data_IF_899783636104
#
_entry.id   IF_899783636104
#
_cell.length_a   1.000
_cell.length_b   1.000
_cell.length_c   1.000
_cell.angle_alpha   90.00
_cell.angle_beta   90.00
_cell.angle_gamma   90.00
#
_symmetry.space_group_name_H-M   'P 1'
#
loop_
_entity.id
_entity.type
_entity.pdbx_description
1 polymer ?
#
# COMPACT_ATOMS: atom_id res chain seq x y z
N UNK A 1 -44.82 -0.34 -59.51
CA UNK A 1 -44.74 -1.39 -58.35
C UNK A 1 -43.09 -0.71 -57.94
N UNK A 2 -43.11 -0.36 -56.83
CA UNK A 2 -42.28 -0.04 -56.12
C UNK A 2 -42.06 -1.08 -55.03
N UNK A 3 -41.20 -1.89 -54.84
CA UNK A 3 -40.82 -2.66 -53.96
C UNK A 3 -40.03 -1.94 -52.47
N UNK A 4 -40.28 -1.76 -51.60
CA UNK A 4 -39.90 -1.66 -49.95
C UNK A 4 -39.01 -2.77 -49.64
N UNK A 5 -37.78 -2.88 -49.43
CA UNK A 5 -37.00 -3.21 -48.62
C UNK A 5 -36.79 -2.76 -46.96
N UNK A 6 -37.09 -3.60 -46.12
CA UNK A 6 -37.26 -3.09 -44.63
C UNK A 6 -36.09 -3.80 -44.34
N UNK A 7 -34.67 -3.23 -44.28
CA UNK A 7 -33.83 -3.82 -42.87
C UNK A 7 -33.78 -3.98 -41.95
N UNK A 8 -33.80 -4.81 -41.35
CA UNK A 8 -33.75 -5.14 -39.93
C UNK A 8 -32.54 -5.26 -39.48
N UNK A 9 -32.58 -4.00 -38.77
CA UNK A 9 -31.70 -4.20 -37.14
C UNK A 9 -31.33 -4.95 -36.88
N UNK A 10 -30.63 -5.99 -36.55
CA UNK A 10 -30.38 -6.82 -34.79
C UNK A 10 -29.69 -6.07 -34.24
N UNK A 11 -29.55 -5.21 -32.83
CA UNK A 11 -29.38 -4.98 -31.84
C UNK A 11 -29.04 -6.14 -31.07
N UNK A 12 -27.87 -6.34 -31.34
CA UNK A 12 -26.74 -7.24 -30.40
C UNK A 12 -26.67 -6.62 -29.22
N UNK A 13 -27.67 -6.46 -28.09
CA UNK A 13 -27.28 -6.32 -26.83
C UNK A 13 -26.16 -7.22 -26.32
N UNK A 14 -25.04 -6.48 -25.99
CA UNK A 14 -23.92 -7.24 -25.06
C UNK A 14 -24.51 -7.38 -23.79
N UNK A 15 -24.89 -8.34 -23.53
CA UNK A 15 -25.21 -9.13 -21.99
C UNK A 15 -24.03 -9.28 -21.33
N UNK A 16 -22.84 -8.24 -20.60
CA UNK A 16 -22.47 -8.70 -19.47
C UNK A 16 -23.16 -9.48 -18.46
N UNK A 17 -23.04 -10.78 -18.50
CA UNK A 17 -23.65 -12.09 -17.64
C UNK A 17 -23.09 -11.86 -16.70
N UNK A 18 -22.99 -11.01 -15.36
CA UNK A 18 -22.61 -11.30 -13.88
C UNK A 18 -23.26 -12.22 -13.66
N UNK A 19 -22.36 -13.26 -13.46
CA UNK A 19 -23.06 -14.64 -12.79
C UNK A 19 -23.48 -15.14 -11.32
N UNK A 20 -24.65 -14.42 -10.83
CA UNK A 20 -25.74 -14.90 -9.88
C UNK A 20 -24.82 -15.97 -8.84
N UNK A 21 -24.20 -16.96 -9.17
CA UNK A 21 -24.18 -18.22 -8.43
C UNK A 21 -23.33 -18.64 -7.84
N UNK A 22 -21.82 -18.03 -7.78
CA UNK A 22 -20.89 -17.61 -6.88
C UNK A 22 -20.78 -16.87 -5.47
N UNK A 23 -21.80 -16.34 -5.30
CA UNK A 23 -22.25 -14.66 -4.14
C UNK A 23 -22.32 -16.16 -2.39
N UNK A 24 -23.38 -16.98 -2.58
CA UNK A 24 -23.58 -17.65 -1.44
C UNK A 24 -22.46 -18.75 -1.01
N UNK A 25 -21.53 -19.30 -2.33
CA UNK A 25 -21.01 -20.11 -1.76
C UNK A 25 -19.34 -19.58 -1.39
N UNK A 26 -18.94 -18.40 -1.83
CA UNK A 26 -17.93 -17.29 -1.34
C UNK A 26 -18.11 -17.19 0.10
N UNK A 27 -19.07 -16.27 0.64
CA UNK A 27 -19.45 -16.26 1.67
C UNK A 27 -19.38 -17.32 2.98
N UNK A 28 -19.85 -18.41 1.86
CA UNK A 28 -19.58 -19.83 3.04
C UNK A 28 -17.84 -20.33 3.41
N UNK A 29 -17.21 -19.88 2.28
CA UNK A 29 -15.95 -20.47 2.22
C UNK A 29 -15.03 -19.60 3.41
N UNK A 30 -15.06 -17.74 2.82
CA UNK A 30 -14.93 -17.04 3.99
C UNK A 30 -15.43 -16.76 5.39
N UNK A 31 -16.58 -17.67 5.71
CA UNK A 31 -17.06 -18.04 6.88
C UNK A 31 -16.37 -19.01 8.00
N UNK A 32 -15.97 -20.27 6.94
CA UNK A 32 -15.39 -21.80 7.03
C UNK A 32 -13.86 -21.21 7.41
N UNK A 33 -13.07 -19.82 6.74
CA UNK A 33 -11.53 -19.80 6.79
C UNK A 33 -11.34 -19.04 7.95
N UNK A 34 -12.35 -18.06 8.39
CA UNK A 34 -12.88 -17.43 9.60
C UNK A 34 -12.63 -18.32 10.47
N UNK A 35 -13.39 -19.01 10.97
CA UNK A 35 -14.00 -20.34 11.78
C UNK A 35 -12.63 -20.94 12.41
N UNK A 36 -12.37 -21.47 10.86
CA UNK A 36 -10.87 -22.71 11.22
C UNK A 36 -9.47 -21.19 11.82
N UNK A 37 -9.59 -19.45 11.27
CA UNK A 37 -8.57 -18.98 12.11
C UNK A 37 -8.89 -19.04 13.23
N UNK A 38 -10.13 -18.89 13.69
CA UNK A 38 -10.19 -19.05 15.58
C UNK A 38 -10.13 -20.52 16.04
N UNK A 39 -10.24 -21.14 15.38
CA UNK A 39 -10.36 -22.45 16.28
C UNK A 39 -8.82 -23.06 16.56
N UNK A 40 -7.72 -22.56 15.51
CA UNK A 40 -6.38 -23.05 14.59
C UNK A 40 -6.60 -23.85 14.15
N UNK A 41 -5.53 -24.66 13.66
CA UNK A 41 -5.15 -25.89 12.84
C UNK A 41 -3.46 -26.46 13.37
N UNK A 42 -3.66 -27.23 12.69
CA UNK A 42 -2.37 -27.93 12.22
C UNK A 42 -1.36 -28.38 13.83
N UNK A 43 -2.16 -27.77 15.07
CA UNK A 43 -1.90 -27.90 16.04
C UNK A 43 -1.20 -26.46 16.80
N UNK A 44 -1.76 -25.73 16.12
CA UNK A 44 -1.46 -23.80 16.35
C UNK A 44 -2.77 -23.33 16.79
N UNK A 45 -2.33 -22.37 17.55
CA UNK A 45 -3.22 -21.75 18.01
C UNK A 45 -3.95 -20.94 17.31
N UNK A 46 -5.56 -20.96 17.54
CA UNK A 46 -6.34 -19.72 16.83
C UNK A 46 -5.92 -18.10 17.11
N UNK A 47 -6.37 -17.51 16.25
CA UNK A 47 -6.45 -15.84 16.21
C UNK A 47 -7.63 -15.10 16.05
N UNK A 48 -8.33 -14.47 16.76
CA UNK A 48 -8.88 -13.65 16.84
C UNK A 48 -9.05 -12.68 15.60
N UNK A 49 -8.19 -12.70 14.49
CA UNK A 49 -7.85 -11.80 13.60
C UNK A 49 -9.06 -12.74 12.70
N UNK A 50 -10.35 -11.67 12.40
CA UNK A 50 -11.57 -11.82 11.32
C UNK A 50 -10.48 -11.67 9.95
N UNK A 51 -11.62 -12.44 8.91
CA UNK A 51 -11.24 -12.27 7.59
C UNK A 51 -12.41 -11.54 6.83
N UNK A 52 -12.27 -10.25 6.31
CA UNK A 52 -13.66 -9.83 5.34
C UNK A 52 -13.44 -10.14 3.83
N UNK A 53 -14.26 -10.68 3.17
CA UNK A 53 -14.39 -10.83 1.67
C UNK A 53 -14.21 -9.48 1.13
N UNK A 54 -12.88 -9.34 0.38
CA UNK A 54 -12.77 -7.61 -0.19
C UNK A 54 -12.88 -8.50 -2.51
N UNK A 55 -13.90 -8.06 -3.07
CA UNK A 55 -14.06 -7.67 -4.22
C UNK A 55 -12.94 -7.62 -5.41
N UNK A 56 -12.24 -6.95 -4.95
CA UNK A 56 -10.71 -6.59 -5.46
C UNK A 56 -10.21 -7.77 -5.41
N UNK A 57 -8.89 -8.25 -4.32
CA UNK A 57 -8.93 -9.60 -3.62
C UNK A 57 -9.31 -10.82 -4.57
N UNK A 58 -10.91 -11.13 -4.60
CA UNK A 58 -11.61 -11.80 -5.52
C UNK A 58 -11.14 -11.77 -6.97
N UNK A 59 -10.89 -10.75 -6.98
CA UNK A 59 -10.55 -10.43 -8.82
C UNK A 59 -9.23 -10.87 -9.14
N UNK A 60 -8.34 -10.51 -7.82
CA UNK A 60 -6.91 -11.03 -7.65
C UNK A 60 -7.16 -12.61 -8.50
N UNK A 61 -7.45 -13.36 -7.19
CA UNK A 61 -7.84 -15.07 -6.88
C UNK A 61 -8.43 -15.14 -8.32
N UNK A 62 -9.10 -14.77 -8.87
CA UNK A 62 -9.32 -14.93 -10.85
C UNK A 62 -8.74 -15.09 -11.40
N UNK A 63 -8.17 -13.96 -11.55
CA UNK A 63 -6.73 -13.66 -11.99
C UNK A 63 -5.50 -14.78 -12.06
N UNK A 64 -5.27 -15.19 -11.06
CA UNK A 64 -4.47 -16.37 -10.54
C UNK A 64 -5.07 -17.59 -11.06
N UNK A 65 -6.35 -17.62 -11.06
CA UNK A 65 -7.07 -19.40 -11.73
C UNK A 65 -6.69 -18.89 -13.31
N UNK A 66 -6.74 -17.75 -14.20
CA UNK A 66 -5.82 -17.65 -15.23
C UNK A 66 -4.61 -18.00 -15.54
N UNK A 67 -3.99 -17.93 -14.81
CA UNK A 67 -2.22 -18.18 -14.53
C UNK A 67 -1.26 -17.43 -14.56
N UNK A 68 -1.85 -16.04 -13.99
CA UNK A 68 -1.44 -14.71 -13.78
C UNK A 68 -0.55 -15.02 -12.42
N UNK A 69 0.96 -14.50 -12.15
CA UNK A 69 1.42 -14.60 -10.70
C UNK A 69 0.58 -13.53 -10.21
N UNK A 70 1.15 -13.78 -8.47
CA UNK A 70 0.39 -12.97 -7.47
C UNK A 70 0.52 -11.51 -7.37
N UNK A 71 1.38 -10.72 -8.19
CA UNK A 71 1.64 -9.24 -8.32
C UNK A 71 0.82 -9.33 -9.60
N UNK A 72 0.95 -9.79 -10.31
CA UNK A 72 0.23 -9.13 -11.69
C UNK A 72 -0.88 -9.34 -11.51
N UNK A 73 -1.46 -10.73 -10.59
CA UNK A 73 -3.10 -10.47 -10.18
C UNK A 73 -3.50 -9.37 -9.35
N UNK A 74 -3.01 -8.67 -8.62
CA UNK A 74 -3.23 -7.89 -7.48
C UNK A 74 -3.35 -6.70 -8.18
N UNK A 75 -2.21 -6.34 -9.49
CA UNK A 75 -2.41 -5.54 -10.05
C UNK A 75 -3.57 -5.22 -11.36
N UNK A 76 -3.77 -6.45 -11.77
CA UNK A 76 -5.09 -6.47 -12.88
C UNK A 76 -6.42 -6.47 -11.99
N UNK A 77 -6.31 -6.68 -10.51
CA UNK A 77 -7.42 -6.65 -9.94
C UNK A 77 -7.81 -5.22 -9.27
N UNK A 78 -6.58 -4.08 -9.80
CA UNK A 78 -6.65 -3.08 -8.90
C UNK A 78 -6.35 -3.11 -7.33
N UNK A 79 -6.00 -3.72 -7.00
CA UNK A 79 -5.76 -4.37 -5.69
C UNK A 79 -4.44 -4.02 -4.87
N UNK A 80 -4.49 -3.49 -3.79
CA UNK A 80 -2.40 -2.91 -3.54
C UNK A 80 -2.64 -3.68 -1.45
N UNK A 81 -1.90 -4.01 -1.25
CA UNK A 81 -1.55 -5.11 0.02
C UNK A 81 -0.42 -4.71 0.09
N UNK A 82 -0.30 -4.42 1.42
CA UNK A 82 1.21 -4.44 2.34
C UNK A 82 1.58 -5.89 2.73
N UNK A 83 0.36 -7.00 2.19
CA UNK A 83 1.18 -8.22 2.50
C UNK A 83 0.29 -8.97 1.77
N UNK A 84 0.45 -9.71 1.01
CA UNK A 84 -0.36 -11.05 0.10
C UNK A 84 -0.02 -11.95 -0.15
N UNK A 85 -0.66 -13.27 -0.03
CA UNK A 85 -0.01 -14.33 -0.34
C UNK A 85 -1.27 -14.93 -0.75
N UNK A 86 -0.94 -16.16 -1.85
CA UNK A 86 -2.24 -17.00 -2.20
C UNK A 86 -1.91 -18.44 -1.85
N UNK A 87 -3.01 -19.12 -2.23
CA UNK A 87 -3.55 -20.43 -1.88
C UNK A 87 -4.19 -21.16 -2.44
N UNK A 88 -3.49 -22.29 -3.15
CA UNK A 88 -4.22 -22.94 -4.08
C UNK A 88 -4.76 -24.65 -3.86
N UNK A 89 -6.16 -24.88 -4.31
CA UNK A 89 -6.47 -25.92 -3.39
C UNK A 89 -7.08 -26.37 -4.61
N UNK A 90 -6.00 -27.81 -5.08
CA UNK A 90 -6.22 -28.77 -6.45
C UNK A 90 -7.50 -29.32 -6.50
N UNK A 91 -7.71 -29.81 -5.34
CA UNK A 91 -9.04 -30.94 -5.50
C UNK A 91 -10.42 -30.49 -4.07
N UNK A 92 -10.77 -29.23 -4.68
CA UNK A 92 -11.91 -28.60 -3.88
C UNK A 92 -13.62 -28.77 -4.41
N UNK A 93 -14.17 -30.00 -3.73
CA UNK A 93 -15.17 -30.13 -3.97
C UNK A 93 -16.88 -29.38 -3.11
N UNK A 94 -16.08 -28.79 -1.99
CA UNK A 94 -17.25 -27.57 -1.33
C UNK A 94 -17.95 -28.14 -1.18
N UNK A 95 -18.36 -30.18 -0.59
CA UNK A 95 -19.49 -31.12 -0.04
C UNK A 95 -18.60 -31.19 1.22
N UNK A 96 -17.17 -31.10 1.84
CA UNK A 96 -16.36 -31.62 2.87
C UNK A 96 -15.81 -30.18 3.54
N UNK A 97 -15.96 -29.53 4.99
CA UNK A 97 -15.01 -28.63 5.54
C UNK A 97 -13.85 -28.27 4.77
N UNK A 98 -13.67 -26.95 4.72
CA UNK A 98 -12.88 -26.35 4.11
C UNK A 98 -10.98 -26.47 4.84
N UNK A 99 -11.11 -26.60 5.97
CA UNK A 99 -10.31 -27.36 7.02
C UNK A 99 -9.54 -28.47 6.61
N UNK A 100 -10.73 -29.71 6.38
CA UNK A 100 -9.72 -31.06 5.48
C UNK A 100 -9.70 -31.01 3.64
N UNK A 101 -9.23 -29.68 3.54
CA UNK A 101 -9.43 -29.90 2.53
C UNK A 101 -8.36 -28.63 2.32
N UNK A 102 -7.84 -28.10 2.68
CA UNK A 102 -6.50 -27.13 2.95
C UNK A 102 -5.46 -28.34 3.53
N UNK A 103 -4.25 -28.07 2.14
CA UNK A 103 -2.68 -28.86 2.99
C UNK A 103 -2.63 -27.90 4.74
N UNK A 104 -2.27 -28.86 5.46
CA UNK A 104 -1.83 -28.36 6.61
C UNK A 104 -0.64 -27.46 6.55
N UNK A 105 0.45 -27.11 5.52
CA UNK A 105 1.09 -26.10 5.22
C UNK A 105 0.60 -25.01 5.27
N UNK A 106 -0.42 -24.68 4.65
CA UNK A 106 -1.59 -23.51 4.84
C UNK A 106 -1.59 -22.85 6.26
N UNK A 107 -1.40 -24.05 7.06
CA UNK A 107 -2.16 -23.37 8.54
C UNK A 107 -1.51 -22.47 8.72
N UNK A 108 -0.06 -21.94 8.97
CA UNK A 108 0.92 -21.38 9.26
C UNK A 108 0.53 -19.64 8.63
N UNK A 109 0.06 -19.87 7.51
CA UNK A 109 0.20 -18.53 6.89
C UNK A 109 -1.62 -18.18 6.76
N UNK A 110 -2.20 -19.19 7.32
CA UNK A 110 -3.96 -18.86 7.44
C UNK A 110 -3.89 -18.22 8.93
N UNK A 111 -3.08 -18.48 9.84
CA UNK A 111 -3.04 -17.63 11.17
C UNK A 111 -2.37 -16.61 11.06
N UNK A 112 -1.42 -15.93 10.36
CA UNK A 112 -1.08 -14.64 10.70
C UNK A 112 -2.27 -13.66 10.97
N UNK A 113 -2.02 -12.85 12.29
CA UNK A 113 -2.76 -12.10 12.66
C UNK A 113 -3.24 -10.52 11.25
N UNK A 114 -1.58 -10.57 10.69
CA UNK A 114 -1.66 -9.66 9.73
C UNK A 114 -2.48 -9.40 8.71
N UNK A 115 -2.91 -10.70 7.99
CA UNK A 115 -3.90 -10.94 7.22
C UNK A 115 -5.22 -10.40 7.66
N UNK A 116 -6.10 -9.55 6.51
CA UNK A 116 -7.66 -8.80 7.44
C UNK A 116 -8.63 -9.34 6.23
N UNK A 117 -8.04 -9.50 4.95
CA UNK A 117 -8.69 -9.58 4.22
C UNK A 117 -8.68 -11.03 3.23
N UNK A 118 -9.95 -11.20 2.22
CA UNK A 118 -9.76 -12.52 1.62
C UNK A 118 -10.31 -12.26 0.50
N UNK A 119 -9.66 -12.65 -0.45
CA UNK A 119 -10.33 -12.92 -1.97
C UNK A 119 -10.73 -14.85 -2.36
N UNK A 120 -11.77 -15.08 -2.55
CA UNK A 120 -12.35 -16.43 -3.00
C UNK A 120 -12.69 -16.84 -4.60
N UNK A 121 -12.16 -17.29 -4.90
CA UNK A 121 -12.46 -17.95 -6.30
C UNK A 121 -12.54 -19.38 -6.77
N UNK A 122 -13.67 -19.67 -7.19
CA UNK A 122 -13.39 -21.13 -7.42
C UNK A 122 -13.65 -21.40 -9.02
N UNK A 123 -13.20 -22.61 -9.34
CA UNK A 123 -13.39 -22.83 -10.95
C UNK A 123 -13.32 -24.83 -11.44
N UNK A 124 -13.86 -25.16 -11.33
CA UNK A 124 -13.65 -26.77 -12.26
C UNK A 124 -13.10 -27.39 -10.87
N UNK A 125 -13.96 -27.18 -9.22
CA UNK A 125 -13.25 -27.96 -8.57
C UNK A 125 -11.61 -27.81 -8.18
N UNK A 126 -11.24 -26.39 -8.39
CA UNK A 126 -10.16 -25.65 -7.67
C UNK A 126 -10.63 -24.40 -7.14
N UNK A 127 -10.06 -23.95 -6.06
CA UNK A 127 -9.86 -23.09 -5.18
C UNK A 127 -8.57 -22.07 -5.20
N UNK A 128 -9.10 -20.87 -5.79
CA UNK A 128 -7.87 -19.93 -5.42
C UNK A 128 -8.15 -19.01 -4.32
N UNK A 129 -7.63 -18.66 -3.43
CA UNK A 129 -7.55 -18.02 -1.90
C UNK A 129 -6.34 -16.58 -2.43
N UNK A 130 -6.77 -15.58 -1.95
CA UNK A 130 -5.86 -14.54 -2.13
C UNK A 130 -5.87 -13.50 -0.49
N UNK A 131 -5.21 -14.27 0.46
CA UNK A 131 -5.08 -13.34 1.84
C UNK A 131 -4.28 -12.09 1.44
N UNK A 132 -4.67 -11.23 2.25
CA UNK A 132 -4.50 -9.62 2.13
C UNK A 132 -4.03 -9.20 3.51
N UNK A 133 -3.03 -8.53 3.72
CA UNK A 133 -3.15 -7.46 4.75
C UNK A 133 -3.32 -5.77 3.98
N UNK A 134 -4.59 -5.31 3.77
CA UNK A 134 -5.14 -4.65 3.02
C UNK A 134 -3.88 -3.01 2.96
N UNK A 135 -3.28 -2.28 2.02
CA UNK A 135 -2.48 -0.87 2.24
C UNK A 135 -3.89 -0.09 2.05
N UNK A 136 -3.92 0.58 3.42
CA UNK A 136 -4.45 2.01 3.69
C UNK A 136 -3.41 2.99 3.88
N UNK A 137 -4.08 4.08 2.58
CA UNK A 137 -3.14 5.17 2.97
C UNK A 137 -3.79 6.15 3.92
N UNK A 138 -3.09 7.55 4.39
CA UNK A 138 -3.99 8.36 5.10
C UNK A 138 -4.93 9.08 4.24
N UNK A 139 -5.65 9.61 4.51
CA UNK A 139 -6.77 10.50 3.95
C UNK A 139 -6.13 11.85 3.67
N UNK A 140 -6.59 12.61 2.50
CA UNK A 140 -5.53 13.87 2.18
C UNK A 140 -6.13 14.89 3.06
N UNK A 141 -7.10 14.65 3.55
CA UNK A 141 -7.93 15.94 4.80
C UNK A 141 -6.63 15.62 5.98
N UNK A 142 -6.32 14.64 6.27
CA UNK A 142 -5.32 14.28 7.51
C UNK A 142 -4.47 15.04 7.68
N UNK A 143 -3.63 15.65 6.36
CA UNK A 143 -2.37 16.18 5.71
C UNK A 143 -1.45 16.73 6.46
N UNK A 144 -2.11 17.42 7.29
CA UNK A 144 -1.75 18.60 8.43
C UNK A 144 -1.32 17.61 9.35
N UNK A 145 -1.72 16.83 10.31
CA UNK A 145 -1.78 15.98 11.43
C UNK A 145 -0.58 14.63 11.22
N UNK A 146 -0.65 14.25 9.57
CA UNK A 146 0.00 13.44 9.13
C UNK A 146 1.52 14.06 9.06
N UNK A 147 1.61 15.28 8.93
CA UNK A 147 2.86 16.02 8.74
C UNK A 147 3.23 15.88 10.31
N UNK A 148 2.49 16.62 10.86
CA UNK A 148 2.86 16.76 12.50
C UNK A 148 3.26 15.47 13.37
N UNK A 149 3.09 14.24 12.80
CA UNK A 149 3.31 12.99 12.86
C UNK A 149 4.12 12.47 12.72
N UNK A 150 5.10 13.12 11.56
CA UNK A 150 6.61 12.39 10.63
C UNK A 150 7.55 13.53 11.64
N UNK A 151 7.01 15.00 11.91
CA UNK A 151 7.80 15.62 12.78
C UNK A 151 8.03 14.76 14.10
N UNK A 152 7.27 13.91 14.53
CA UNK A 152 6.90 13.47 16.07
C UNK A 152 7.79 12.37 16.47
N UNK A 153 7.76 11.81 15.23
CA UNK A 153 8.28 10.81 14.93
C UNK A 153 9.59 10.63 15.18
N UNK A 154 10.48 11.49 14.34
CA UNK A 154 12.04 12.24 13.53
C UNK A 154 12.16 12.48 14.85
N UNK A 155 11.44 13.67 15.60
CA UNK A 155 12.12 14.20 16.57
C UNK A 155 12.37 13.27 18.04
N UNK A 156 11.71 11.73 17.78
CA UNK A 156 11.91 10.69 18.95
C UNK A 156 13.29 10.17 18.67
N UNK A 157 13.22 10.01 16.92
CA UNK A 157 14.46 9.19 16.11
C UNK A 157 15.87 9.94 16.89
N UNK A 158 15.67 11.33 16.79
CA UNK A 158 16.72 12.13 17.14
C UNK A 158 17.47 12.16 18.20
N UNK A 159 16.03 12.20 18.87
CA UNK A 159 16.54 12.52 20.95
C UNK A 159 17.38 11.24 21.29
N UNK A 160 17.76 10.41 20.63
CA UNK A 160 19.01 9.01 20.88
C UNK A 160 19.73 9.01 19.99
N UNK A 161 20.96 8.69 20.77
CA UNK A 161 22.41 8.53 19.34
C UNK A 161 22.09 6.99 18.41
N UNK A 162 21.80 7.54 17.66
CA UNK A 162 21.73 6.36 16.16
C UNK A 162 23.03 5.97 15.44
N UNK A 163 22.84 4.63 15.22
CA UNK A 163 23.86 4.20 13.63
C UNK A 163 22.64 4.50 12.20
N UNK A 164 23.69 5.00 11.41
CA UNK A 164 22.89 4.84 10.35
C UNK A 164 23.95 4.37 9.31
N UNK A 165 23.53 3.04 9.04
CA UNK A 165 24.83 2.35 7.75
C UNK A 165 26.24 2.24 9.13
N UNK A 166 27.28 2.85 8.30
CA UNK A 166 28.29 2.87 9.27
C UNK A 166 28.63 3.86 10.30
N UNK A 167 27.73 5.01 9.84
CA UNK A 167 28.55 6.09 10.70
C UNK A 167 27.18 6.38 12.04
N UNK A 168 28.22 6.60 13.34
CA UNK A 168 27.00 6.64 14.64
C UNK A 168 27.07 8.02 14.62
N UNK A 169 25.65 8.38 14.64
CA UNK A 169 25.24 10.26 15.55
C UNK A 169 25.21 10.20 16.65
N UNK A 170 25.67 11.16 17.00
CA UNK A 170 24.72 11.43 18.61
C UNK A 170 23.64 12.22 18.68
N UNK A 171 22.62 12.24 19.34
CA UNK A 171 21.26 12.78 19.81
C UNK A 171 21.52 14.36 19.25
N UNK A 172 20.58 14.38 18.27
CA UNK A 172 20.51 15.53 17.88
C UNK A 172 19.41 16.65 18.17
N UNK A 173 19.28 18.05 18.41
CA UNK A 173 18.62 18.57 18.92
C UNK A 173 17.05 18.54 17.76
N UNK A 174 15.65 18.82 18.75
CA UNK A 174 14.67 18.62 17.79
C UNK A 174 14.54 19.57 16.90
N UNK A 175 13.93 19.07 15.76
CA UNK A 175 13.59 20.00 14.48
C UNK A 175 12.18 20.91 15.01
N UNK A 176 12.07 21.82 13.86
CA UNK A 176 11.13 22.57 14.23
C UNK A 176 9.84 22.37 13.08
N UNK A 177 8.59 22.64 13.15
CA UNK A 177 7.70 22.54 11.79
C UNK A 177 8.03 23.93 10.98
N UNK A 178 7.81 23.43 10.03
CA UNK A 178 8.04 24.43 8.65
C UNK A 178 6.94 24.38 7.72
N UNK A 179 6.10 25.52 7.85
CA UNK A 179 5.74 25.57 6.77
C UNK A 179 5.59 25.37 5.00
N UNK A 180 6.98 26.53 4.88
CA UNK A 180 7.08 26.69 3.63
C UNK A 180 7.59 25.33 3.59
N UNK A 181 8.67 24.39 4.11
CA UNK A 181 9.24 23.36 3.96
C UNK A 181 8.17 22.45 3.69
N UNK A 182 6.91 22.25 4.01
CA UNK A 182 5.58 21.21 3.82
C UNK A 182 5.29 22.18 2.69
N UNK A 183 5.10 23.17 2.14
CA UNK A 183 4.57 22.86 0.99
C UNK A 183 5.58 22.76 -0.06
N UNK A 184 6.68 22.70 -0.03
CA UNK A 184 8.04 22.38 -0.43
C UNK A 184 7.82 20.79 -1.32
N UNK A 185 7.71 20.00 0.44
CA UNK A 185 7.46 18.85 0.29
C UNK A 185 6.38 18.08 -0.63
N UNK A 186 5.03 18.95 -0.31
CA UNK A 186 3.91 18.90 -1.01
C UNK A 186 3.85 18.79 -2.44
N UNK A 187 4.34 19.91 -3.11
CA UNK A 187 4.50 19.98 -4.54
C UNK A 187 5.07 19.19 -4.98
N UNK A 188 6.69 18.12 -4.39
CA UNK A 188 7.55 17.45 -4.89
C UNK A 188 6.42 15.98 -4.50
N UNK A 189 6.04 15.42 -3.74
CA UNK A 189 5.35 14.61 -3.85
C UNK A 189 4.04 14.58 -4.36
N UNK A 190 2.82 15.36 -4.84
CA UNK A 190 2.19 15.62 -5.93
C UNK A 190 2.72 15.71 -7.21
N UNK A 191 3.97 16.27 -7.17
CA UNK A 191 4.46 16.11 -8.96
C UNK A 191 5.10 14.42 -8.87
N UNK A 192 5.81 13.92 -8.05
CA UNK A 192 5.95 12.30 -8.15
C UNK A 192 4.68 11.37 -8.72
N UNK A 193 3.42 11.50 -7.63
CA UNK A 193 2.49 10.88 -7.75
C UNK A 193 1.82 10.86 -9.38
N UNK A 194 1.55 12.23 -10.00
CA UNK A 194 1.06 12.78 -10.83
C UNK A 194 1.68 12.41 -11.93
N UNK A 195 3.15 12.24 -11.90
CA UNK A 195 3.80 12.02 -13.23
C UNK A 195 4.52 10.71 -13.26
N UNK A 196 3.77 10.11 -12.07
CA UNK A 196 4.23 8.60 -12.04
C UNK A 196 5.91 8.44 -11.88
N UNK A 197 6.87 8.51 -11.36
CA UNK A 197 8.24 8.81 -10.89
C UNK A 197 8.50 9.05 -9.33
N UNK A 198 9.64 8.86 -9.22
CA UNK A 198 10.32 8.18 -7.69
C UNK A 198 12.10 8.73 -8.21
N UNK A 199 12.08 10.19 -7.94
CA UNK A 199 13.32 10.26 -7.79
C UNK A 199 13.51 11.92 -7.26
N UNK A 200 14.46 12.51 -6.34
CA UNK A 200 14.70 13.29 -5.79
C UNK A 200 14.90 14.93 -7.05
N UNK A 201 15.23 14.52 -8.22
CA UNK A 201 15.15 15.80 -9.81
C UNK A 201 13.74 15.45 -9.97
N UNK A 202 13.38 16.71 -9.91
CA UNK A 202 11.85 16.40 -10.41
C UNK A 202 12.07 16.43 -12.30
N UNK A 203 10.98 16.32 -12.91
CA UNK A 203 11.14 16.14 -14.78
C UNK A 203 11.52 17.88 -14.93
N UNK A 204 11.19 18.94 -14.57
CA UNK A 204 11.92 20.46 -15.05
C UNK A 204 13.32 20.46 -14.38
N UNK A 205 14.01 19.34 -13.52
CA UNK A 205 15.27 19.88 -13.19
C UNK A 205 14.97 20.34 -12.12
N UNK A 206 14.45 20.46 -11.42
CA UNK A 206 14.46 21.09 -9.66
C UNK A 206 14.93 20.32 -8.79
N UNK A 207 15.66 20.13 -8.24
CA UNK A 207 16.01 19.95 -6.72
C UNK A 207 15.47 20.47 -5.34
N UNK A 208 15.34 19.83 -4.51
CA UNK A 208 14.84 20.12 -3.23
C UNK A 208 15.16 21.49 -2.55
N UNK A 209 16.85 21.62 -3.37
CA UNK A 209 17.12 23.59 -2.65
C UNK A 209 16.42 24.43 -4.19
N UNK A 210 16.01 23.95 -5.01
CA UNK A 210 15.21 25.32 -5.85
C UNK A 210 13.62 25.18 -5.21
N UNK A 211 12.66 24.00 -4.64
CA UNK A 211 11.53 23.89 -4.10
C UNK A 211 11.57 24.55 -3.05
N UNK A 212 12.44 24.73 -2.27
CA UNK A 212 12.54 25.42 -1.07
C UNK A 212 12.44 26.36 -1.36
N UNK A 213 13.51 26.98 -2.33
CA UNK A 213 13.46 28.14 -2.82
C UNK A 213 12.18 28.91 -3.14
N UNK A 214 11.91 28.01 -4.23
CA UNK A 214 10.21 28.41 -4.64
C UNK A 214 9.29 28.70 -3.49
N UNK A 215 8.67 27.99 -2.78
CA UNK A 215 8.60 27.85 -1.55
C UNK A 215 8.51 29.19 -0.49
N UNK A 216 9.67 30.27 -1.39
CA UNK A 216 10.14 31.17 0.00
C UNK A 216 10.84 30.92 1.10
N UNK A 217 11.52 29.38 1.16
CA UNK A 217 12.23 29.33 2.20
C UNK A 217 14.15 29.88 2.20
N UNK A 218 13.88 30.84 2.87
CA UNK A 218 15.35 31.48 2.90
C UNK A 218 16.47 30.72 3.93
N UNK A 219 17.22 29.52 3.16
CA UNK A 219 17.82 28.63 3.46
C UNK A 219 20.01 28.90 3.22
N UNK A 220 20.43 28.16 4.18
CA UNK A 220 21.88 28.23 4.11
C UNK A 220 21.88 26.84 3.53
N UNK A 221 21.14 25.43 4.17
CA UNK A 221 21.39 24.25 4.11
C UNK A 221 19.76 23.67 3.56
N UNK A 222 19.37 22.84 2.63
CA UNK A 222 18.33 21.78 2.67
C UNK A 222 18.83 20.52 2.52
N UNK A 223 17.79 19.45 2.29
CA UNK A 223 18.07 18.14 2.64
C UNK A 223 16.89 17.59 2.32
N UNK A 224 16.70 16.78 1.67
CA UNK A 224 15.26 15.60 1.57
C UNK A 224 15.85 14.29 1.92
N UNK A 225 14.55 13.91 1.98
CA UNK A 225 13.92 11.99 2.33
C UNK A 225 12.63 12.03 1.37
N UNK A 226 12.94 11.61 0.79
CA UNK A 226 11.87 10.41 -0.24
C UNK A 226 11.48 8.85 -0.56
N UNK A 227 10.00 8.86 -0.12
CA UNK A 227 9.62 7.57 0.42
C UNK A 227 8.40 7.30 -0.66
N UNK A 228 8.29 5.88 -1.58
CA UNK A 228 6.59 5.38 -1.90
C UNK A 228 6.16 4.27 -1.67
N UNK A 229 4.94 4.05 -1.27
CA UNK A 229 4.03 2.99 -0.88
C UNK A 229 4.00 2.26 0.21
N UNK A 230 4.33 3.52 1.16
CA UNK A 230 4.41 3.30 2.51
C UNK A 230 2.94 3.74 2.93
N UNK A 231 1.84 2.82 3.95
CA UNK A 231 0.33 3.46 3.95
C UNK A 231 0.57 4.28 5.32
N UNK A 232 1.38 4.97 6.11
CA UNK A 232 1.80 5.38 7.33
C UNK A 232 2.26 6.20 7.46
N UNK A 233 2.54 7.25 8.56
CA UNK A 233 3.70 8.51 8.63
C UNK A 233 4.92 7.20 9.47
N UNK A 234 4.81 6.43 10.09
CA UNK A 234 4.96 5.89 11.01
C UNK A 234 5.94 4.29 9.94
N UNK A 235 5.43 4.13 9.08
CA UNK A 235 6.19 3.25 7.76
C UNK A 235 7.31 3.95 7.57
N UNK A 236 6.55 5.61 6.68
CA UNK A 236 7.52 5.99 6.04
C UNK A 236 8.76 6.55 6.83
N UNK A 237 9.16 6.99 7.79
CA UNK A 237 9.66 7.25 9.15
C UNK A 237 10.83 6.44 9.21
N UNK A 238 10.11 4.77 9.32
CA UNK A 238 10.92 3.33 9.81
C UNK A 238 12.01 3.20 8.25
N UNK A 239 11.19 3.43 7.34
CA UNK A 239 12.05 3.16 5.95
C UNK A 239 13.10 4.13 5.58
N UNK A 240 12.62 5.06 5.66
CA UNK A 240 13.88 6.10 6.30
C UNK A 240 15.03 5.93 7.25
N UNK A 241 15.05 5.63 8.17
CA UNK A 241 15.62 5.15 9.14
C UNK A 241 16.54 4.26 9.15
N UNK A 242 15.81 3.65 8.22
CA UNK A 242 16.67 1.98 7.84
C UNK A 242 17.38 2.22 6.45
N UNK A 243 17.61 2.98 5.87
CA UNK A 243 18.74 3.41 4.63
C UNK A 243 19.31 4.88 5.26
N UNK A 244 21.03 4.22 5.23
CA UNK A 244 21.89 5.10 5.56
C UNK A 244 22.03 6.58 5.26
N UNK A 245 21.44 6.93 4.04
CA UNK A 245 21.32 8.51 3.64
C UNK A 245 20.48 8.95 4.26
N UNK A 246 19.24 8.12 4.36
CA UNK A 246 17.86 9.31 4.63
C UNK A 246 17.76 9.42 6.39
N UNK A 247 18.49 8.13 7.31
CA UNK A 247 19.25 8.59 8.69
C UNK A 247 19.89 9.13 9.04
N UNK A 248 21.20 9.45 8.01
CA UNK A 248 21.97 10.55 7.68
C UNK A 248 21.15 12.22 7.53
N UNK A 249 20.39 12.03 7.15
CA UNK A 249 19.71 13.50 6.65
C UNK A 249 18.69 13.56 8.07
N UNK A 250 18.05 12.81 8.66
CA UNK A 250 17.56 12.66 9.77
C UNK A 250 18.04 13.29 10.95
N UNK A 251 19.21 12.50 11.22
CA UNK A 251 20.20 12.86 12.63
C UNK A 251 20.88 13.92 12.46
N UNK A 252 21.15 14.51 11.20
CA UNK A 252 21.96 15.33 10.96
C UNK A 252 21.83 16.95 12.30
N UNK A 253 22.19 17.36 13.29
CA UNK A 253 22.08 18.44 14.02
C UNK A 253 22.24 19.86 13.12
N UNK A 254 23.04 19.79 12.06
CA UNK A 254 22.67 21.24 11.12
C UNK A 254 21.53 21.68 10.74
N UNK A 255 20.00 20.70 10.51
CA UNK A 255 19.20 21.01 10.53
C UNK A 255 18.74 21.63 11.93
N UNK A 256 17.67 22.57 11.39
CA UNK A 256 16.66 23.16 12.68
C UNK A 256 15.16 22.80 12.09
N UNK A 257 15.01 23.06 10.84
CA UNK A 257 13.34 23.28 10.39
C UNK A 257 13.39 21.48 9.59
N UNK A 258 12.19 21.17 9.51
CA UNK A 258 11.42 20.40 8.49
C UNK A 258 9.70 20.74 8.01
N UNK A 259 9.63 20.17 6.81
CA UNK A 259 8.48 20.24 6.65
C UNK A 259 8.16 18.77 6.04
N UNK A 260 6.93 18.45 6.03
CA UNK A 260 6.50 16.61 5.13
C UNK A 260 5.33 16.57 4.71
N UNK A 261 5.34 15.71 3.49
CA UNK A 261 4.01 15.47 3.11
C UNK A 261 3.65 14.12 2.15
N UNK A 262 2.77 14.12 1.73
CA UNK A 262 2.14 12.75 1.00
C UNK A 262 1.63 13.22 0.21
N UNK A 263 1.41 12.26 -0.70
CA UNK A 263 0.43 12.33 -2.10
C UNK A 263 -0.37 11.46 -2.51
N UNK A 264 -1.28 10.92 -2.48
CA UNK A 264 -2.15 9.96 -3.10
C UNK A 264 -2.39 9.94 -4.79
N UNK A 265 -1.83 9.07 -5.35
CA UNK A 265 -1.55 8.38 -6.34
C UNK A 265 -2.49 7.23 -6.86
N UNK A 266 -3.43 7.32 -7.11
CA UNK A 266 -4.72 5.78 -7.33
C UNK A 266 -4.47 4.96 -8.60
N UNK A 267 -3.41 5.49 -9.36
CA UNK A 267 -3.31 5.20 -10.71
C UNK A 267 -1.69 4.62 -11.10
N UNK A 268 -1.10 4.95 -9.92
CA UNK A 268 0.35 4.92 -10.01
C UNK A 268 1.01 3.62 -9.86
N UNK A 269 1.74 2.99 -9.52
CA UNK A 269 2.53 2.25 -9.39
C UNK A 269 2.98 1.92 -7.56
N UNK A 270 2.93 2.68 -7.46
CA UNK A 270 3.42 2.85 -5.48
C UNK A 270 2.40 2.93 -5.18
N UNK A 271 1.03 4.34 -5.53
CA UNK A 271 -0.47 4.08 -4.42
C UNK A 271 -0.08 5.57 -3.56
N UNK A 272 0.59 6.11 -2.66
CA UNK A 272 1.46 6.85 -2.09
C UNK A 272 2.69 7.19 -2.29
N UNK A 273 2.95 8.76 -2.79
CA UNK A 273 4.44 9.24 -2.19
C UNK A 273 4.79 10.25 -1.00
N UNK A 274 6.40 9.96 -0.55
CA UNK A 274 6.34 11.30 0.64
C UNK A 274 7.44 11.96 0.54
N UNK A 275 7.49 13.07 0.90
CA UNK A 275 8.27 14.11 0.58
C UNK A 275 8.47 14.18 1.91
N UNK A 276 10.05 14.61 2.83
CA UNK A 276 10.07 15.10 3.61
C UNK A 276 11.22 16.40 3.50
N UNK A 277 11.64 17.76 3.71
CA UNK A 277 12.51 18.43 3.38
C UNK A 277 12.80 19.14 4.73
N UNK A 278 14.46 18.58 4.92
CA UNK A 278 15.02 19.72 6.08
C UNK A 278 15.81 20.77 5.66
N UNK A 279 15.56 21.76 6.73
CA UNK A 279 16.14 23.36 6.14
C UNK A 279 16.61 23.36 7.96
N UNK A 280 17.88 24.18 7.14
CA UNK A 280 18.42 25.40 8.21
C UNK A 280 18.65 26.95 7.78
N UNK A 281 17.86 27.78 8.40
CA UNK A 281 17.86 28.70 7.70
C UNK A 281 19.39 29.89 7.71
N UNK A 282 19.33 31.04 6.59
CA UNK A 282 20.67 31.64 6.42
C UNK A 282 20.38 32.37 7.81
#
# INVERSE_FOLDING_TARGET
MKRFFAAVVLALAGLTAAWPQDVPQRSKTVAALSALRSAGCAGQAGTDAGLTENPRATRAARYLADGNALQEALHLAGYRANLAMMMHVQVFDGTQPIAAQLPGSYCVDLLKPAFKEVGVYQRAGELWLVLADPFTAPAEDDAAQVAQQVLLLVNQARATPRRCGSRLWRAAPPLRFNALLALAAQHHARDMARNNYFAHEAPDGSQASERATRAGYAWRKVGENIAAGQGSAQEAVASWLKSPRHCDNIMDPAYTDMGAAFALARAADQGIYWAQVFGAPR
#
